data_IF_833996848304
#
_entry.id   IF_833996848304
#
_cell.length_a   1.000
_cell.length_b   1.000
_cell.length_c   1.000
_cell.angle_alpha   90.00
_cell.angle_beta   90.00
_cell.angle_gamma   90.00
#
_symmetry.space_group_name_H-M   'P 1'
#
loop_
_entity.id
_entity.type
_entity.pdbx_description
1 polymer ?
#
# COMPACT_ATOMS: atom_id res chain seq x y z
N UNK A 1 9.21 12.94 -16.80
CA UNK A 1 9.83 11.00 -16.52
C UNK A 1 7.99 10.99 -16.20
N UNK A 2 7.70 10.02 -16.30
CA UNK A 2 5.78 10.00 -15.88
C UNK A 2 6.22 9.23 -14.37
N UNK A 3 5.94 9.74 -13.30
CA UNK A 3 5.08 8.86 -12.04
C UNK A 3 5.08 7.53 -12.39
N UNK A 4 6.17 6.70 -12.32
CA UNK A 4 5.18 5.14 -12.29
C UNK A 4 4.59 4.82 -10.98
N UNK A 5 3.37 4.62 -11.53
CA UNK A 5 2.04 4.11 -11.14
C UNK A 5 2.32 2.80 -10.71
N UNK A 6 2.95 2.52 -8.90
CA UNK A 6 3.11 1.40 -8.45
C UNK A 6 3.08 0.63 -7.29
N UNK A 7 2.85 -0.17 -6.86
CA UNK A 7 2.72 -0.55 -5.43
C UNK A 7 3.64 -1.51 -5.47
N UNK A 8 4.19 -1.35 -4.01
CA UNK A 8 5.23 -2.86 -3.86
C UNK A 8 4.08 -4.05 -2.84
N UNK A 9 4.33 -5.66 -3.28
CA UNK A 9 3.91 -6.59 -2.39
C UNK A 9 5.35 -6.83 -1.34
N UNK A 10 5.09 -7.09 -0.06
CA UNK A 10 5.98 -7.71 0.82
C UNK A 10 5.89 -8.74 0.96
N UNK A 11 7.14 -9.58 1.31
CA UNK A 11 7.28 -11.09 1.58
C UNK A 11 6.63 -11.48 2.49
N UNK A 12 6.71 -10.61 3.70
CA UNK A 12 5.90 -10.75 5.08
C UNK A 12 4.45 -10.99 5.30
N UNK A 13 3.56 -10.49 4.07
CA UNK A 13 2.48 -10.75 3.23
C UNK A 13 2.16 -12.28 3.42
N UNK A 14 2.80 -13.13 2.90
CA UNK A 14 2.74 -14.41 2.38
C UNK A 14 2.41 -15.12 3.94
N UNK A 15 3.14 -14.96 5.09
CA UNK A 15 2.41 -15.37 6.03
C UNK A 15 0.96 -15.65 6.18
N UNK A 16 0.57 -14.45 6.77
CA UNK A 16 -0.48 -14.00 6.43
C UNK A 16 -2.50 -14.73 5.61
N UNK A 17 -1.53 -15.06 4.59
CA UNK A 17 -2.57 -15.25 3.24
C UNK A 17 -2.27 -17.11 2.89
N UNK A 18 -0.93 -17.73 3.07
CA UNK A 18 -0.96 -19.18 2.58
C UNK A 18 -1.48 -19.74 2.44
N UNK A 19 -2.78 -20.06 3.59
CA UNK A 19 -3.83 -21.19 3.60
C UNK A 19 -4.98 -20.57 3.11
N UNK A 20 -4.74 -19.85 2.16
CA UNK A 20 -6.28 -19.20 1.57
C UNK A 20 -6.27 -20.02 0.13
N UNK A 21 -7.29 -20.25 -0.08
CA UNK A 21 -7.85 -20.74 -1.57
C UNK A 21 -7.27 -19.99 -2.60
N UNK A 22 -6.79 -20.33 -4.07
CA UNK A 22 -7.03 -19.17 -5.34
C UNK A 22 -7.78 -18.56 -5.42
N UNK A 23 -9.25 -18.33 -4.96
CA UNK A 23 -10.17 -18.00 -5.09
C UNK A 23 -10.22 -16.44 -4.80
N UNK A 24 -9.87 -16.76 -2.87
CA UNK A 24 -9.36 -15.79 -1.91
C UNK A 24 -8.42 -15.29 -2.57
N UNK A 25 -7.27 -15.35 -2.72
CA UNK A 25 -6.17 -14.71 -3.24
C UNK A 25 -6.67 -14.00 -4.57
N UNK A 26 -6.83 -14.47 -5.31
CA UNK A 26 -7.15 -13.64 -6.49
C UNK A 26 -8.52 -12.78 -5.73
N UNK A 27 -9.38 -12.76 -4.83
CA UNK A 27 -10.13 -11.16 -4.17
C UNK A 27 -9.49 -10.39 -3.78
N UNK A 28 -8.18 -10.84 -2.97
CA UNK A 28 -7.41 -10.04 -2.30
C UNK A 28 -6.48 -9.42 -3.02
N UNK A 29 -6.09 -9.96 -4.46
CA UNK A 29 -5.20 -9.25 -5.47
C UNK A 29 -6.27 -8.10 -5.86
N UNK A 30 -7.24 -8.05 -6.23
CA UNK A 30 -8.37 -7.23 -6.80
C UNK A 30 -8.83 -6.05 -5.70
N UNK A 31 -8.76 -6.78 -4.74
CA UNK A 31 -9.32 -5.45 -3.65
C UNK A 31 -8.25 -4.66 -3.76
N UNK A 32 -6.36 -4.91 -3.55
CA UNK A 32 -5.17 -3.92 -3.81
C UNK A 32 -5.44 -3.25 -4.78
N UNK A 33 -5.89 -3.43 -6.32
CA UNK A 33 -6.18 -3.11 -7.20
C UNK A 33 -6.86 -1.48 -7.05
N UNK A 34 -8.48 -1.83 -6.45
CA UNK A 34 -9.29 -1.35 -6.39
C UNK A 34 -8.90 -0.27 -5.50
N UNK A 35 -8.10 -0.43 -4.56
CA UNK A 35 -7.93 0.55 -3.17
C UNK A 35 -6.61 1.40 -3.94
N UNK A 36 -6.07 0.81 -4.25
CA UNK A 36 -4.91 2.09 -5.07
C UNK A 36 -5.48 2.59 -6.36
N UNK A 37 -5.86 2.02 -7.20
CA UNK A 37 -6.44 3.14 -8.58
C UNK A 37 -7.73 3.90 -8.10
N UNK A 38 -8.42 3.68 -7.72
CA UNK A 38 -10.01 4.39 -6.84
C UNK A 38 -10.22 4.67 -5.89
N UNK A 39 -9.21 4.15 -4.74
CA UNK A 39 -9.53 4.52 -3.59
C UNK A 39 -10.86 3.75 -2.85
N UNK A 40 -11.38 2.82 -3.18
CA UNK A 40 -12.45 2.16 -2.69
C UNK A 40 -12.33 0.96 -2.11
N UNK A 41 -12.76 0.37 -0.99
CA UNK A 41 -12.67 -0.82 -0.36
C UNK A 41 -13.52 -1.72 -1.07
N UNK A 42 -13.49 -2.80 -1.40
CA UNK A 42 -14.50 -3.75 -1.72
C UNK A 42 -15.07 -4.30 -0.62
N UNK A 43 -16.12 -4.07 -0.33
CA UNK A 43 -17.09 -4.17 0.65
C UNK A 43 -17.84 -5.90 1.14
N UNK A 44 -17.33 -6.34 -0.24
CA UNK A 44 -18.25 -7.93 -0.54
C UNK A 44 -16.93 -8.99 0.05
N UNK A 45 -15.77 -8.56 0.62
CA UNK A 45 -14.85 -9.31 1.13
C UNK A 45 -15.58 -10.85 2.76
N UNK A 46 -15.29 -11.61 2.33
CA UNK A 46 -15.28 -12.57 3.31
C UNK A 46 -14.99 -12.02 4.91
N UNK A 47 -14.70 -11.96 5.99
CA UNK A 47 -14.37 -11.54 7.15
C UNK A 47 -12.92 -11.88 7.16
N UNK A 48 -12.45 -12.88 6.99
CA UNK A 48 -11.19 -13.70 6.61
C UNK A 48 -9.69 -12.78 6.00
N UNK A 49 -11.13 -12.33 4.43
CA UNK A 49 -10.16 -11.86 4.00
C UNK A 49 -10.25 -10.04 4.22
N UNK A 50 -10.85 -9.60 4.78
CA UNK A 50 -11.36 -8.43 5.36
C UNK A 50 -9.64 -8.38 6.22
N UNK A 51 -9.44 -8.90 6.84
CA UNK A 51 -8.72 -9.04 8.30
C UNK A 51 -7.16 -9.30 7.28
N UNK A 52 -6.97 -10.06 6.73
CA UNK A 52 -5.63 -9.83 5.63
C UNK A 52 -5.58 -8.74 4.55
N UNK A 53 -6.26 -8.21 3.97
CA UNK A 53 -6.55 -7.00 3.09
C UNK A 53 -6.54 -5.75 4.16
N UNK A 54 -6.64 -6.05 5.24
CA UNK A 54 -6.45 -4.39 6.47
C UNK A 54 -5.29 -4.46 6.98
N UNK A 55 -4.86 -5.60 7.22
CA UNK A 55 -3.05 -5.75 7.22
C UNK A 55 -2.47 -4.99 6.35
N UNK A 56 -2.58 -5.16 4.69
CA UNK A 56 -1.46 -4.64 4.04
C UNK A 56 -2.33 -3.57 3.74
N UNK A 57 -4.02 -2.78 3.77
CA UNK A 57 -3.84 -1.33 3.81
C UNK A 57 -3.29 -0.97 5.03
N UNK A 58 -3.21 -1.73 6.09
CA UNK A 58 -2.20 -0.60 6.85
C UNK A 58 -0.81 -0.53 6.31
N UNK A 59 -0.16 -1.39 5.85
CA UNK A 59 1.28 -1.18 5.77
C UNK A 59 1.21 -0.15 4.40
N UNK A 60 0.63 0.09 3.61
CA UNK A 60 0.36 1.39 2.47
C UNK A 60 -0.01 2.46 2.83
N UNK A 61 -0.50 2.73 3.89
CA UNK A 61 -0.35 4.15 4.60
C UNK A 61 0.58 4.37 5.39
N UNK A 62 1.59 3.55 5.88
CA UNK A 62 2.88 3.66 6.28
C UNK A 62 3.74 3.57 5.71
N UNK A 63 3.69 3.35 4.72
CA UNK A 63 4.74 3.94 3.13
C UNK A 63 4.21 4.65 2.79
N UNK A 64 3.24 5.71 2.71
CA UNK A 64 2.62 6.69 1.78
C UNK A 64 3.03 7.74 2.84
N UNK A 65 3.07 7.77 4.19
CA UNK A 65 3.49 8.46 5.01
C UNK A 65 4.87 8.96 5.48
N UNK A 66 5.87 7.73 5.42
CA UNK A 66 7.14 7.77 5.14
C UNK A 66 7.81 7.93 3.90
N UNK A 67 6.70 8.17 2.86
CA UNK A 67 7.72 8.86 1.87
C UNK A 67 7.35 10.00 1.66
N UNK A 68 5.92 10.91 2.29
CA UNK A 68 5.51 12.68 2.78
C UNK A 68 6.75 12.65 3.67
N UNK A 69 6.95 12.19 4.61
CA UNK A 69 7.66 12.87 5.66
C UNK A 69 9.23 13.14 4.99
N UNK A 70 9.93 11.96 4.23
CA UNK A 70 11.53 11.98 3.01
C UNK A 70 10.83 13.23 2.23
N UNK A 71 10.21 13.02 1.76
CA UNK A 71 9.93 14.30 0.98
C UNK A 71 10.06 16.30 1.22
N UNK A 72 8.95 16.15 2.36
CA UNK A 72 9.14 17.07 2.95
C UNK A 72 10.48 17.56 3.51
N UNK A 73 11.53 16.68 4.50
CA UNK A 73 13.09 16.87 4.70
C UNK A 73 13.90 17.23 3.55
N UNK A 74 13.61 16.47 1.95
CA UNK A 74 14.24 16.87 1.26
C UNK A 74 14.47 18.45 0.61
N UNK A 75 12.73 18.54 0.93
CA UNK A 75 12.35 20.17 0.56
C UNK A 75 13.36 21.31 1.50
N UNK A 76 13.13 20.65 2.71
CA UNK A 76 13.89 21.59 3.43
C UNK A 76 15.12 21.69 3.18
N UNK A 77 16.17 20.72 2.82
CA UNK A 77 17.72 21.15 3.26
C UNK A 77 17.93 21.27 1.82
N UNK A 78 16.76 21.73 0.73
CA UNK A 78 16.73 22.33 -0.76
C UNK A 78 16.94 23.49 -0.27
N UNK A 79 15.70 24.10 0.61
CA UNK A 79 15.63 25.21 0.60
C UNK A 79 16.85 26.18 1.34
N UNK A 80 17.30 24.77 2.53
CA UNK A 80 18.24 25.97 3.34
C UNK A 80 19.30 25.94 2.68
N UNK A 81 19.86 25.02 1.69
CA UNK A 81 21.22 24.90 0.66
C UNK A 81 20.67 26.33 -0.09
N UNK A 82 19.78 26.70 -0.71
CA UNK A 82 19.68 27.86 -1.62
C UNK A 82 19.90 29.19 -0.53
N UNK A 83 19.87 29.08 0.59
CA UNK A 83 20.33 30.65 1.26
C UNK A 83 21.93 30.66 2.12
N UNK A 84 22.26 29.61 1.22
CA UNK A 84 23.71 30.16 1.75
C UNK A 84 24.66 30.32 0.53
#
# INVERSE_FOLDING_TARGET
MEKKESFVLYKNWYEPIKNLSDASLGKILRAIFEIQINGMLITELEPELIMAFNFMQTQFKLDAERYRLKCEKNKEIAMMAKRK
#
